data_IF_774301311741
#
_entry.id   IF_774301311741
#
_cell.length_a   1.000
_cell.length_b   1.000
_cell.length_c   1.000
_cell.angle_alpha   90.00
_cell.angle_beta   90.00
_cell.angle_gamma   90.00
#
_symmetry.space_group_name_H-M   'P 1'
#
loop_
_entity.id
_entity.type
_entity.pdbx_description
1 polymer ?
#
# COMPACT_ATOMS: atom_id res chain seq x y z
N UNK A 1 -9.47 22.16 -72.24
CA UNK A 1 -9.53 22.10 -71.10
C UNK A 1 -9.75 20.69 -70.36
N UNK A 2 -9.13 20.23 -70.10
CA UNK A 2 -9.09 18.28 -69.09
C UNK A 2 -8.99 18.63 -67.83
N UNK A 3 -9.60 17.96 -67.01
CA UNK A 3 -9.82 17.86 -65.80
C UNK A 3 -8.69 17.40 -64.78
N UNK A 4 -8.35 18.12 -63.41
CA UNK A 4 -7.16 17.87 -62.96
C UNK A 4 -7.31 16.49 -62.26
N UNK A 5 -6.02 15.58 -62.21
CA UNK A 5 -5.66 14.33 -61.65
C UNK A 5 -6.60 14.20 -60.51
N UNK A 6 -7.44 12.87 -59.85
CA UNK A 6 -7.80 12.78 -58.67
C UNK A 6 -6.37 12.31 -57.89
N UNK A 7 -6.77 12.91 -56.58
CA UNK A 7 -6.31 13.44 -55.26
C UNK A 7 -6.00 11.76 -54.60
N UNK A 8 -5.11 11.08 -54.74
CA UNK A 8 -4.74 9.67 -53.95
C UNK A 8 -5.48 9.90 -52.40
N UNK A 9 -6.46 9.20 -52.19
CA UNK A 9 -7.12 9.26 -50.95
C UNK A 9 -5.86 8.00 -49.75
N UNK A 10 -5.01 9.38 -48.88
CA UNK A 10 -4.07 8.66 -48.47
C UNK A 10 -4.80 7.46 -47.33
N UNK A 11 -4.32 6.48 -47.97
CA UNK A 11 -5.07 4.72 -46.82
C UNK A 11 -4.17 4.81 -45.76
N UNK A 12 -4.81 5.72 -44.70
CA UNK A 12 -4.71 5.75 -43.01
C UNK A 12 -4.51 4.18 -42.73
N UNK A 13 -3.14 3.87 -42.07
CA UNK A 13 -3.09 2.67 -41.37
C UNK A 13 -3.90 2.34 -40.54
N UNK A 14 -4.20 0.67 -40.90
CA UNK A 14 -5.52 0.79 -39.63
C UNK A 14 -4.76 0.60 -38.16
N UNK A 15 -5.50 1.16 -37.63
CA UNK A 15 -5.61 1.79 -36.11
C UNK A 15 -5.22 0.07 -35.45
N UNK A 16 -3.78 -0.48 -35.40
CA UNK A 16 -3.18 -1.37 -34.80
C UNK A 16 -4.11 -1.58 -33.51
N UNK A 17 -5.10 -2.90 -33.47
CA UNK A 17 -5.82 -3.67 -32.13
C UNK A 17 -5.06 -3.22 -31.19
N UNK A 18 -5.42 -2.67 -30.17
CA UNK A 18 -4.70 -2.49 -28.84
C UNK A 18 -4.43 -3.87 -28.11
N UNK A 19 -3.23 -4.63 -27.62
CA UNK A 19 -3.03 -5.95 -27.14
C UNK A 19 -3.63 -5.50 -26.00
N UNK A 20 -4.30 -6.52 -25.53
CA UNK A 20 -5.06 -6.87 -24.05
C UNK A 20 -3.86 -6.68 -23.31
N UNK A 21 -4.47 -6.01 -21.74
CA UNK A 21 -3.78 -5.63 -20.96
C UNK A 21 -3.19 -7.56 -20.49
N UNK A 22 -1.87 -7.67 -19.88
CA UNK A 22 -1.49 -8.57 -19.58
C UNK A 22 -1.16 -8.60 -17.87
N UNK A 23 -2.10 -9.25 -17.30
CA UNK A 23 -1.64 -9.45 -15.64
C UNK A 23 -0.94 -11.03 -15.22
N UNK A 24 -0.10 -10.22 -14.68
CA UNK A 24 0.93 -11.66 -13.84
C UNK A 24 -0.04 -11.64 -12.60
N UNK A 25 -0.37 -12.57 -12.00
CA UNK A 25 -1.37 -13.26 -10.96
C UNK A 25 -0.42 -14.48 -10.01
N UNK A 26 0.67 -14.53 -10.41
CA UNK A 26 1.50 -15.89 -10.01
C UNK A 26 1.66 -16.13 -8.41
N UNK A 27 1.51 -14.74 -7.77
CA UNK A 27 1.18 -15.02 -6.46
C UNK A 27 -0.13 -14.18 -6.17
N UNK A 28 -1.21 -14.50 -6.72
CA UNK A 28 -2.15 -14.08 -6.37
C UNK A 28 -2.79 -15.85 -6.24
N UNK A 29 -3.35 -16.23 -4.98
CA UNK A 29 -3.92 -17.39 -4.36
C UNK A 29 -5.99 -17.33 -4.45
N UNK A 30 -6.40 -15.75 -5.13
CA UNK A 30 -7.92 -15.91 -4.65
C UNK A 30 -8.24 -16.22 -6.34
N UNK A 31 -9.18 -17.05 -6.16
CA UNK A 31 -9.94 -17.49 -7.51
C UNK A 31 -10.92 -15.99 -7.71
N UNK A 32 -11.53 -15.38 -7.17
CA UNK A 32 -12.18 -13.82 -7.68
C UNK A 32 -11.72 -13.28 -9.07
N UNK A 33 -10.23 -13.53 -7.90
CA UNK A 33 -9.15 -12.06 -8.71
C UNK A 33 -9.03 -12.71 -10.07
N UNK A 34 -8.95 -13.99 -10.37
CA UNK A 34 -8.75 -14.28 -11.69
C UNK A 34 -10.10 -14.50 -12.63
N UNK A 35 -10.89 -14.33 -12.06
CA UNK A 35 -12.20 -14.40 -12.48
C UNK A 35 -12.71 -13.19 -12.90
N UNK A 36 -12.77 -11.95 -12.19
CA UNK A 36 -12.57 -10.67 -12.12
C UNK A 36 -11.84 -10.09 -13.69
N UNK A 37 -10.72 -10.53 -13.52
CA UNK A 37 -9.87 -10.16 -14.53
C UNK A 37 -9.99 -10.73 -16.04
N UNK A 38 -10.64 -11.86 -16.08
CA UNK A 38 -11.02 -12.24 -17.32
C UNK A 38 -12.50 -12.19 -17.46
N UNK A 39 -12.89 -11.71 -16.81
CA UNK A 39 -14.23 -10.88 -17.24
C UNK A 39 -13.99 -10.00 -18.02
N UNK A 40 -13.00 -9.35 -17.74
CA UNK A 40 -12.58 -8.05 -18.12
C UNK A 40 -11.53 -8.10 -19.53
N UNK A 41 -11.43 -9.24 -20.23
CA UNK A 41 -10.87 -9.87 -21.40
C UNK A 41 -9.14 -9.44 -21.26
N UNK A 42 -8.59 -9.72 -20.07
CA UNK A 42 -7.30 -9.96 -19.18
C UNK A 42 -6.66 -10.96 -19.77
N UNK A 43 -5.34 -11.02 -20.15
CA UNK A 43 -4.71 -12.03 -20.45
C UNK A 43 -3.86 -12.63 -19.38
N UNK A 44 -4.29 -13.37 -18.87
CA UNK A 44 -3.23 -13.94 -17.09
C UNK A 44 -1.77 -14.57 -17.41
N UNK A 45 -1.04 -14.18 -16.90
CA UNK A 45 -0.01 -14.71 -16.12
C UNK A 45 -0.17 -15.36 -14.76
N UNK A 46 0.65 -16.82 -14.85
CA UNK A 46 0.41 -17.80 -13.61
C UNK A 46 1.38 -18.62 -13.55
N UNK A 47 2.70 -18.20 -14.06
CA UNK A 47 4.16 -19.08 -13.66
C UNK A 47 4.75 -18.08 -13.39
N UNK A 48 5.56 -18.15 -11.85
CA UNK A 48 6.28 -17.12 -11.51
C UNK A 48 7.70 -16.82 -12.60
N UNK A 49 7.73 -17.41 -13.28
CA UNK A 49 9.20 -17.25 -14.86
C UNK A 49 8.55 -17.47 -15.84
N UNK A 50 8.02 -16.56 -16.38
CA UNK A 50 7.27 -16.83 -17.18
C UNK A 50 8.13 -15.80 -18.18
N UNK A 51 9.25 -15.45 -18.88
CA UNK A 51 9.55 -14.33 -20.42
C UNK A 51 8.44 -13.47 -20.61
N UNK A 52 7.15 -13.71 -20.04
CA UNK A 52 5.99 -12.71 -20.61
C UNK A 52 6.30 -11.23 -19.89
N UNK A 53 6.51 -10.61 -20.68
CA UNK A 53 6.04 -9.01 -19.96
C UNK A 53 4.44 -8.89 -20.19
N UNK A 54 4.75 -8.47 -19.04
CA UNK A 54 3.42 -7.83 -17.57
C UNK A 54 3.16 -6.19 -17.66
N UNK A 55 1.80 -5.73 -17.74
CA UNK A 55 1.46 -4.47 -17.84
C UNK A 55 1.08 -4.44 -16.13
N UNK A 56 0.38 -5.05 -15.57
CA UNK A 56 0.42 -5.71 -13.82
C UNK A 56 0.61 -6.69 -13.31
N UNK A 57 1.31 -6.31 -12.26
CA UNK A 57 1.06 -7.30 -10.97
C UNK A 57 0.24 -7.34 -10.07
N UNK A 58 -0.21 -8.48 -9.85
CA UNK A 58 -0.73 -8.51 -8.81
C UNK A 58 -0.35 -9.63 -7.79
N UNK A 59 -0.40 -9.31 -6.60
CA UNK A 59 0.05 -10.46 -5.65
C UNK A 59 -0.70 -9.91 -4.23
N UNK A 60 -0.91 -10.99 -3.33
CA UNK A 60 -1.44 -11.30 -2.31
C UNK A 60 -0.70 -10.80 -1.31
N UNK A 61 0.24 -10.69 -1.45
CA UNK A 61 1.39 -9.83 -0.10
C UNK A 61 2.09 -8.77 -1.18
N UNK A 62 2.72 -7.58 -0.60
CA UNK A 62 3.43 -6.69 -1.08
C UNK A 62 4.83 -6.62 -1.34
N UNK A 63 5.48 -8.25 -1.52
CA UNK A 63 7.14 -8.51 -2.13
C UNK A 63 7.57 -7.78 -2.74
N UNK A 64 7.07 -7.83 -3.90
CA UNK A 64 8.03 -6.74 -5.67
C UNK A 64 8.23 -5.73 -4.89
N UNK A 65 7.24 -4.68 -3.79
CA UNK A 65 7.83 -3.40 -3.96
C UNK A 65 9.42 -2.82 -3.23
N UNK A 66 10.05 -4.39 -2.67
CA UNK A 66 11.46 -3.61 -2.52
C UNK A 66 12.16 -3.94 -3.73
N UNK A 67 11.62 -4.03 -4.56
CA UNK A 67 11.79 -3.60 -6.21
C UNK A 67 11.34 -2.86 -7.32
N UNK A 68 10.78 -1.74 -6.31
CA UNK A 68 9.32 -0.86 -7.17
C UNK A 68 10.10 0.26 -7.93
N UNK A 69 11.20 0.20 -7.78
CA UNK A 69 12.20 1.06 -8.58
C UNK A 69 12.47 0.55 -9.71
N UNK A 70 12.39 -0.38 -10.14
CA UNK A 70 12.48 -1.24 -11.35
C UNK A 70 11.44 -1.30 -12.31
N UNK A 71 10.25 -0.73 -11.48
CA UNK A 71 9.12 -1.36 -12.64
C UNK A 71 9.03 0.08 -13.60
N UNK A 72 8.65 0.16 -14.65
CA UNK A 72 8.05 0.16 -16.04
C UNK A 72 7.33 1.48 -16.09
N UNK A 73 7.09 3.05 -16.45
CA UNK A 73 6.16 3.84 -16.00
C UNK A 73 4.78 3.38 -16.71
N UNK A 74 4.78 2.39 -17.24
CA UNK A 74 3.17 2.28 -17.98
C UNK A 74 3.09 0.39 -16.84
N UNK A 75 3.93 -0.07 -15.88
CA UNK A 75 4.07 -0.79 -15.00
C UNK A 75 2.74 -0.49 -13.86
N UNK A 76 1.56 -1.06 -13.24
CA UNK A 76 1.28 -1.19 -11.96
C UNK A 76 1.27 -2.42 -11.30
N UNK A 77 1.10 -2.06 -9.77
CA UNK A 77 1.01 -2.85 -9.26
C UNK A 77 0.09 -2.82 -7.98
N UNK A 78 -0.80 -3.44 -7.20
CA UNK A 78 -1.23 -3.46 -6.19
C UNK A 78 -1.23 -2.87 -4.87
N UNK A 79 0.12 -3.03 -4.99
CA UNK A 79 0.69 -2.70 -3.53
C UNK A 79 1.38 -0.82 -3.44
N UNK A 80 1.28 0.03 -2.29
CA UNK A 80 2.07 0.97 -1.88
C UNK A 80 3.12 0.40 -1.23
N UNK A 81 4.76 1.18 -1.23
CA UNK A 81 5.66 0.85 -0.78
C UNK A 81 5.47 1.81 0.62
N UNK A 82 5.45 1.13 2.05
CA UNK A 82 5.82 1.78 3.22
C UNK A 82 4.06 1.78 3.70
N UNK A 83 3.65 0.62 3.29
CA UNK A 83 2.17 0.49 3.40
C UNK A 83 1.88 -0.06 5.11
N UNK A 84 2.77 -0.58 5.40
CA UNK A 84 3.45 -1.29 6.69
C UNK A 84 3.18 -0.45 8.11
N UNK A 85 3.50 1.16 7.40
CA UNK A 85 3.20 2.34 8.35
C UNK A 85 1.69 2.66 9.31
N UNK A 86 0.57 1.84 8.28
CA UNK A 86 -0.50 2.29 8.62
C UNK A 86 -0.95 0.72 9.08
N UNK A 87 -0.61 0.01 8.29
CA UNK A 87 -1.70 -1.78 7.89
C UNK A 87 -0.60 -2.89 9.51
N UNK A 88 0.57 -2.38 9.67
CA UNK A 88 0.95 -2.93 11.09
C UNK A 88 0.52 -2.46 12.45
N UNK A 89 0.13 -2.93 13.26
CA UNK A 89 -0.46 -2.42 14.81
C UNK A 89 0.44 -1.87 15.05
N UNK A 90 2.36 -2.48 15.20
CA UNK A 90 3.02 -1.66 15.98
C UNK A 90 3.54 -0.04 15.40
N UNK A 91 3.75 -0.37 14.01
CA UNK A 91 3.57 1.04 13.33
C UNK A 91 2.36 2.07 13.41
N UNK A 92 1.46 1.31 13.36
CA UNK A 92 0.34 2.32 13.73
C UNK A 92 -0.13 2.97 15.06
N UNK A 93 0.00 2.14 15.66
CA UNK A 93 -0.09 2.66 16.89
C UNK A 93 1.23 3.77 17.54
N UNK A 94 2.50 3.58 17.08
CA UNK A 94 3.83 4.25 17.36
C UNK A 94 2.90 5.57 16.90
N UNK A 95 2.90 5.78 15.14
CA UNK A 95 2.40 6.81 14.52
C UNK A 95 1.17 7.76 14.61
N UNK A 96 0.19 7.01 15.34
CA UNK A 96 -1.12 7.89 16.21
C UNK A 96 -0.88 8.17 17.27
N UNK A 97 -0.40 7.46 18.03
CA UNK A 97 -0.34 7.23 19.48
C UNK A 97 0.86 7.28 20.53
N UNK A 98 1.94 7.32 20.03
CA UNK A 98 2.67 6.92 20.86
C UNK A 98 3.37 8.02 22.37
N UNK A 99 3.49 7.65 23.20
CA UNK A 99 3.95 8.76 24.34
C UNK A 99 5.24 8.55 25.02
N UNK A 100 6.19 8.72 23.88
CA UNK A 100 6.97 8.88 24.71
C UNK A 100 7.46 10.37 25.46
N UNK A 101 7.44 9.57 26.79
CA UNK A 101 7.24 10.66 28.26
C UNK A 101 9.14 10.61 28.20
N UNK A 102 9.64 11.11 28.02
CA UNK A 102 11.29 12.05 28.14
C UNK A 102 11.94 12.34 27.32
N UNK A 103 12.15 13.23 27.03
CA UNK A 103 13.36 14.19 26.22
C UNK A 103 14.91 13.64 26.61
N UNK A 104 15.49 12.99 26.25
CA UNK A 104 16.85 12.96 26.83
C UNK A 104 17.24 14.07 25.35
N UNK A 105 18.10 15.11 25.48
CA UNK A 105 18.75 16.33 24.67
C UNK A 105 19.33 15.57 23.49
N UNK A 106 19.53 14.51 23.30
CA UNK A 106 20.14 13.77 21.85
C UNK A 106 18.95 13.25 20.71
N UNK A 107 17.49 13.30 21.17
CA UNK A 107 17.05 13.21 19.82
C UNK A 107 16.30 14.18 19.03
N UNK A 108 16.74 15.08 18.87
CA UNK A 108 16.86 16.25 17.87
C UNK A 108 17.15 15.41 16.18
N UNK A 109 17.54 14.44 16.35
CA UNK A 109 17.36 13.61 15.19
C UNK A 109 16.49 12.62 14.81
N UNK A 110 16.01 12.12 16.11
CA UNK A 110 14.87 11.07 16.05
C UNK A 110 13.49 11.58 16.17
N UNK A 111 13.39 12.85 16.65
CA UNK A 111 12.12 13.13 16.91
C UNK A 111 10.76 13.44 15.49
N UNK A 112 11.17 12.81 14.88
CA UNK A 112 10.25 12.50 13.60
C UNK A 112 8.87 11.28 13.53
N UNK A 113 8.68 10.70 14.66
CA UNK A 113 7.93 9.72 14.76
C UNK A 113 6.47 10.15 15.40
N UNK A 114 5.73 11.09 14.80
CA UNK A 114 4.28 10.64 14.89
C UNK A 114 3.41 10.45 15.88
N UNK A 115 3.29 11.44 16.67
CA UNK A 115 1.74 10.70 17.88
C UNK A 115 0.71 11.96 16.74
N UNK A 116 0.31 11.41 15.79
CA UNK A 116 -1.29 12.83 15.20
C UNK A 116 -2.07 13.37 16.45
N UNK A 117 -2.19 12.38 17.18
CA UNK A 117 -3.16 12.81 18.75
C UNK A 117 -2.64 13.78 19.54
N UNK A 118 -0.73 13.68 19.34
CA UNK A 118 -0.11 14.91 20.32
C UNK A 118 -0.63 16.53 19.70
N UNK A 119 -0.52 16.42 18.22
CA UNK A 119 -0.46 17.68 17.38
C UNK A 119 -1.99 18.05 17.22
N UNK A 120 -3.24 17.67 17.29
CA UNK A 120 -4.03 17.36 16.47
C UNK A 120 -5.35 16.57 17.06
N UNK A 121 -5.14 17.02 18.44
CA UNK A 121 -6.10 15.91 19.46
C UNK A 121 -6.99 15.54 18.93
N UNK A 122 -8.11 17.14 18.82
CA UNK A 122 -9.62 16.56 18.18
C UNK A 122 -9.80 16.06 16.76
N UNK A 123 -8.67 16.01 16.22
CA UNK A 123 -8.80 15.15 14.53
C UNK A 123 -8.62 13.71 15.00
N UNK A 124 -8.00 13.55 15.66
CA UNK A 124 -7.25 12.15 16.14
C UNK A 124 -7.51 11.60 17.25
N UNK A 125 -8.98 11.38 18.25
CA UNK A 125 -9.32 10.89 18.51
C UNK A 125 -9.81 9.68 18.47
N UNK A 126 -10.00 9.10 17.56
CA UNK A 126 -10.80 7.79 16.87
C UNK A 126 -9.86 6.62 17.39
N UNK A 127 -8.59 6.94 17.41
CA UNK A 127 -7.57 4.94 17.53
C UNK A 127 -7.88 5.52 19.30
N UNK A 128 -7.87 4.22 19.69
CA UNK A 128 -7.81 3.95 21.38
C UNK A 128 -6.43 4.27 21.71
N UNK A 129 -6.23 4.50 23.04
CA UNK A 129 -5.23 4.18 23.78
C UNK A 129 -4.31 3.05 23.47
N UNK A 130 -3.34 3.17 23.08
CA UNK A 130 -2.20 2.01 22.79
C UNK A 130 -1.20 2.06 23.50
N UNK A 131 -0.54 0.58 23.77
CA UNK A 131 0.60 0.96 24.27
C UNK A 131 1.81 -0.29 23.55
N UNK A 132 2.85 -0.31 23.54
CA UNK A 132 4.00 -1.34 22.57
C UNK A 132 4.48 -1.63 23.58
N UNK A 133 4.40 -2.99 23.64
CA UNK A 133 5.19 -3.77 24.78
C UNK A 133 5.96 -4.30 23.95
N UNK A 134 7.34 -4.87 24.67
CA UNK A 134 8.18 -4.48 25.97
C UNK A 134 8.21 -2.94 26.18
N UNK A 135 8.26 -2.20 25.31
CA UNK A 135 8.98 -0.80 25.35
C UNK A 135 8.15 0.11 26.06
N UNK A 136 7.02 0.07 26.47
CA UNK A 136 5.78 0.97 26.73
C UNK A 136 5.23 0.67 28.23
N UNK A 137 5.81 -0.55 29.09
CA UNK A 137 5.21 -1.60 29.69
C UNK A 137 5.04 -0.74 30.91
N UNK A 138 5.94 0.21 31.49
CA UNK A 138 6.31 0.81 32.67
C UNK A 138 4.93 1.99 32.38
N UNK A 139 4.84 2.88 31.36
CA UNK A 139 3.54 3.60 31.52
C UNK A 139 2.00 2.92 31.21
N UNK A 140 2.13 1.75 30.54
CA UNK A 140 1.34 0.87 30.81
C UNK A 140 0.59 0.71 32.11
N UNK A 141 1.88 0.25 32.78
CA UNK A 141 1.37 -0.42 34.29
C UNK A 141 0.96 1.35 35.22
N UNK A 142 1.55 2.80 35.06
CA UNK A 142 1.02 3.71 35.66
C UNK A 142 -0.45 3.98 35.05
N UNK A 143 -0.48 3.37 34.11
CA UNK A 143 -1.90 3.67 33.50
C UNK A 143 -3.17 2.83 34.00
N UNK A 144 -2.52 1.78 34.25
CA UNK A 144 -3.03 0.66 35.50
C UNK A 144 -3.65 1.35 36.53
N UNK A 145 -2.31 1.34 36.83
CA UNK A 145 -2.49 1.58 38.61
C UNK A 145 -3.33 2.86 39.19
N UNK A 146 -3.36 4.37 38.10
CA UNK A 146 -3.94 4.73 38.53
C UNK A 146 -5.58 5.38 37.87
N UNK A 147 -5.79 3.61 37.23
CA UNK A 147 -7.62 3.93 36.60
C UNK A 147 -8.62 3.76 37.77
N UNK A 148 -8.78 4.85 37.47
CA UNK A 148 -10.36 4.60 39.09
C UNK A 148 -11.53 4.36 38.40
N UNK A 149 -11.10 4.04 37.10
CA UNK A 149 -12.25 3.86 36.02
C UNK A 149 -13.16 2.41 36.17
N UNK A 150 -11.39 1.21 36.24
CA UNK A 150 -12.01 -0.48 35.73
C UNK A 150 -11.90 -0.71 34.58
N UNK A 151 -11.21 0.22 33.79
CA UNK A 151 -10.93 -0.16 32.18
C UNK A 151 -10.66 -1.52 32.22
N UNK A 152 -10.99 -2.12 30.59
CA UNK A 152 -10.90 -3.33 30.40
C UNK A 152 -9.99 -3.04 29.58
N UNK A 153 -8.34 -3.99 29.32
CA UNK A 153 -7.50 -4.14 28.40
C UNK A 153 -7.68 -5.11 27.40
N UNK A 154 -7.03 -4.80 26.18
CA UNK A 154 -7.34 -5.90 25.09
C UNK A 154 -5.87 -5.94 24.39
N UNK A 155 -5.11 -7.02 24.95
CA UNK A 155 -3.79 -7.65 24.45
C UNK A 155 -3.83 -7.96 22.46
N UNK A 156 -3.25 -7.78 21.82
CA UNK A 156 -2.80 -8.00 20.29
C UNK A 156 -2.09 -8.22 20.34
N UNK A 157 -1.66 -9.29 19.22
CA UNK A 157 -0.06 -9.96 18.28
C UNK A 157 -0.32 -8.59 17.03
#
# INVERSE_FOLDING_TARGET
MAPPPAQDAASGKPFKRSRKVVVDVSLCRYAIIKRCLKDRDFRLVRAKKSDVEWDIWWSDRGELLKDARRLNAFQKVNHFPSMEDICRKDFLANNLYTFLAHPPILYLIAHHRNAMRKLLPDEYDFFPRSFLVPAERVELQQCMDNDKRGATYIVKA
#
